data_IF_597334453876
#
_entry.id   IF_597334453876
#
_cell.length_a   1.000
_cell.length_b   1.000
_cell.length_c   1.000
_cell.angle_alpha   90.00
_cell.angle_beta   90.00
_cell.angle_gamma   90.00
#
_symmetry.space_group_name_H-M   'P 1'
#
loop_
_entity.id
_entity.type
_entity.pdbx_description
1 polymer ?
#
# COMPACT_ATOMS: atom_id res chain seq x y z
N UNK A 1 -24.84 -17.40 9.96
CA UNK A 1 -23.49 -17.54 10.56
C UNK A 1 -22.68 -16.18 9.55
N UNK A 2 -23.32 -16.15 8.41
CA UNK A 2 -22.88 -15.05 7.60
C UNK A 2 -23.22 -12.98 7.79
N UNK A 3 -24.49 -13.25 8.51
CA UNK A 3 -25.23 -12.29 8.62
C UNK A 3 -24.50 -11.27 10.10
N UNK A 4 -24.28 -12.34 11.33
CA UNK A 4 -23.67 -12.01 12.23
C UNK A 4 -22.02 -11.49 11.92
N UNK A 5 -21.50 -11.96 11.40
CA UNK A 5 -20.01 -12.12 11.27
C UNK A 5 -19.90 -10.63 10.40
N UNK A 6 -20.74 -10.16 9.59
CA UNK A 6 -20.86 -9.21 8.85
C UNK A 6 -21.69 -7.63 9.79
N UNK A 7 -22.35 -8.50 10.85
CA UNK A 7 -22.58 -7.15 11.87
C UNK A 7 -21.60 -6.60 12.98
N UNK A 8 -20.20 -7.97 13.01
CA UNK A 8 -18.99 -7.24 13.86
C UNK A 8 -18.24 -6.76 12.95
N UNK A 9 -18.95 -6.05 11.76
CA UNK A 9 -17.72 -5.47 10.62
C UNK A 9 -16.88 -6.20 10.34
N UNK A 10 -16.72 -7.64 10.18
CA UNK A 10 -15.90 -8.44 8.84
C UNK A 10 -16.86 -8.58 7.80
N UNK A 11 -16.76 -8.33 6.72
CA UNK A 11 -17.07 -8.44 5.66
C UNK A 11 -16.51 -8.67 4.17
N UNK A 12 -16.78 -10.19 4.16
CA UNK A 12 -15.67 -10.83 3.38
C UNK A 12 -15.58 -10.21 1.89
N UNK A 13 -16.63 -10.09 1.84
CA UNK A 13 -17.48 -9.60 0.18
C UNK A 13 -17.09 -8.43 -0.12
N UNK A 14 -17.40 -7.09 1.15
CA UNK A 14 -16.41 -6.02 0.85
C UNK A 14 -14.92 -5.85 0.57
N UNK A 15 -14.27 -7.14 1.77
CA UNK A 15 -12.70 -7.22 1.22
C UNK A 15 -12.29 -7.95 -0.52
N UNK A 16 -13.06 -8.70 -0.55
CA UNK A 16 -13.21 -9.49 -1.89
C UNK A 16 -13.22 -8.45 -3.21
N UNK A 17 -14.18 -7.62 -2.96
CA UNK A 17 -14.33 -6.54 -3.71
C UNK A 17 -13.64 -5.30 -3.58
N UNK A 18 -13.18 -4.90 -2.79
CA UNK A 18 -12.00 -3.88 -2.10
C UNK A 18 -10.32 -4.14 -3.23
N UNK A 19 -9.87 -5.53 -2.57
CA UNK A 19 -8.80 -6.33 -3.59
C UNK A 19 -8.87 -6.29 -5.36
N UNK A 20 -10.22 -6.65 -5.78
CA UNK A 20 -10.35 -6.60 -6.85
C UNK A 20 -10.20 -5.40 -7.72
N UNK A 21 -10.62 -4.07 -6.77
CA UNK A 21 -10.56 -2.77 -7.35
C UNK A 21 -9.15 -2.17 -7.22
N UNK A 22 -8.37 -2.49 -6.30
CA UNK A 22 -6.93 -2.19 -6.35
C UNK A 22 -6.27 -2.60 -7.49
N UNK A 23 -6.24 -4.18 -7.62
CA UNK A 23 -5.46 -5.20 -8.61
C UNK A 23 -4.96 -3.94 -9.81
N UNK A 24 -5.76 -3.19 -10.54
CA UNK A 24 -4.74 -2.23 -11.98
C UNK A 24 -4.13 -1.40 -11.04
N UNK A 25 -4.33 -0.63 -10.13
CA UNK A 25 -3.21 0.43 -9.13
C UNK A 25 -1.84 -0.38 -8.56
N UNK A 26 -2.55 -1.70 -8.43
CA UNK A 26 -0.78 -2.42 -7.51
C UNK A 26 -0.23 -2.55 -8.87
N UNK A 27 -0.75 -3.74 -10.11
CA UNK A 27 -0.06 -4.10 -11.13
C UNK A 27 0.97 -2.62 -11.77
N UNK A 28 -0.05 -1.38 -11.68
CA UNK A 28 0.81 -0.16 -12.38
C UNK A 28 2.06 0.19 -11.86
N UNK A 29 2.48 0.10 -10.49
CA UNK A 29 3.72 -0.12 -9.74
C UNK A 29 4.68 -1.10 -10.04
N UNK A 30 4.53 -2.09 -11.43
CA UNK A 30 5.44 -3.57 -11.50
C UNK A 30 6.09 -2.83 -12.12
N UNK A 31 7.71 -2.97 -11.36
CA UNK A 31 8.67 -3.03 -11.85
C UNK A 31 10.03 -4.34 -12.30
N UNK A 32 10.80 -4.57 -12.82
CA UNK A 32 11.34 -5.81 -12.87
C UNK A 32 11.74 -6.17 -11.66
N UNK A 33 11.77 -7.08 -11.35
CA UNK A 33 12.00 -8.35 -10.36
C UNK A 33 11.05 -8.34 -9.38
N UNK A 34 9.08 -7.95 -9.90
CA UNK A 34 8.63 -8.53 -9.35
C UNK A 34 7.67 -10.00 -9.99
N UNK A 35 7.90 -11.00 -8.76
CA UNK A 35 7.67 -12.56 -9.13
C UNK A 35 5.93 -12.93 -9.01
N UNK A 36 5.22 -12.82 -8.08
CA UNK A 36 4.27 -12.63 -7.69
C UNK A 36 3.22 -11.61 -8.35
N UNK A 37 1.80 -12.16 -8.67
CA UNK A 37 1.01 -10.78 -8.50
C UNK A 37 -0.14 -10.92 -7.15
N UNK A 38 -0.77 -9.75 -7.42
CA UNK A 38 -1.86 -8.97 -6.35
C UNK A 38 -2.72 -10.64 -5.60
N UNK A 39 -2.76 -10.67 -4.62
CA UNK A 39 -3.65 -12.28 -4.05
C UNK A 39 -2.99 -13.24 -3.05
N UNK A 40 -1.97 -13.57 -3.29
CA UNK A 40 -1.04 -14.28 -2.73
C UNK A 40 -1.27 -13.67 -1.40
N UNK A 41 -0.61 -14.73 -0.19
CA UNK A 41 -0.27 -13.85 0.84
C UNK A 41 1.08 -13.52 1.38
N UNK A 42 1.65 -13.31 0.34
CA UNK A 42 2.97 -12.47 0.33
C UNK A 42 3.28 -11.87 -1.51
N UNK A 43 3.80 -10.78 -0.89
CA UNK A 43 4.35 -10.34 -2.70
C UNK A 43 5.66 -10.89 -2.67
N UNK A 44 6.38 -11.25 -3.58
CA UNK A 44 7.99 -11.95 -4.18
C UNK A 44 8.07 -10.86 -4.80
N UNK A 45 9.27 -10.64 -4.35
CA UNK A 45 10.29 -9.63 -5.26
C UNK A 45 11.89 -9.87 -5.59
N UNK A 46 12.51 -10.16 -6.66
CA UNK A 46 13.64 -10.62 -6.79
C UNK A 46 14.33 -9.28 -7.03
N UNK A 47 16.07 -9.27 -6.28
CA UNK A 47 16.16 -7.83 -6.99
C UNK A 47 17.57 -8.31 -7.93
N UNK A 48 17.67 -8.35 -9.29
CA UNK A 48 18.70 -8.71 -10.35
C UNK A 48 20.21 -8.79 -10.00
N UNK A 49 20.11 -6.80 -9.80
CA UNK A 49 21.32 -5.80 -9.90
C UNK A 49 21.82 -5.73 -8.29
N UNK A 50 21.57 -6.64 -7.85
CA UNK A 50 22.07 -7.41 -6.27
C UNK A 50 23.74 -7.44 -6.55
N UNK A 51 23.74 -8.21 -7.43
CA UNK A 51 25.14 -8.96 -7.75
C UNK A 51 26.02 -7.82 -8.03
N UNK A 52 25.68 -6.35 -8.89
CA UNK A 52 26.40 -5.30 -8.99
C UNK A 52 27.48 -4.50 -7.75
N UNK A 53 26.35 -4.42 -6.60
CA UNK A 53 27.05 -4.55 -4.91
C UNK A 53 27.74 -5.09 -4.65
N UNK A 54 28.63 -4.54 -4.43
CA UNK A 54 30.11 -5.13 -3.14
C UNK A 54 29.29 -5.32 -2.48
N UNK A 55 29.18 -4.89 -1.18
CA UNK A 55 28.32 -5.10 -0.16
C UNK A 55 26.88 -4.60 -0.14
N UNK A 56 26.00 -5.03 -0.28
CA UNK A 56 24.40 -4.49 -0.25
C UNK A 56 23.80 -3.99 1.27
N UNK A 57 23.57 -3.48 1.56
CA UNK A 57 22.89 -2.89 2.43
C UNK A 57 21.03 -2.64 2.00
N UNK A 58 20.30 -3.06 3.07
CA UNK A 58 18.67 -2.60 2.94
C UNK A 58 18.47 -1.42 3.72
N UNK A 59 18.02 -0.30 3.35
CA UNK A 59 16.86 0.58 4.50
C UNK A 59 15.46 0.25 4.12
N UNK A 60 14.98 0.64 5.75
CA UNK A 60 13.64 0.43 5.69
C UNK A 60 13.31 1.65 6.59
N UNK A 61 12.02 1.68 6.07
CA UNK A 61 11.24 2.87 6.87
C UNK A 61 9.80 2.54 6.67
N UNK A 62 9.24 3.30 7.82
CA UNK A 62 7.74 2.95 8.40
C UNK A 62 6.88 4.18 8.53
N UNK A 63 6.45 4.60 8.49
CA UNK A 63 5.42 5.82 8.60
C UNK A 63 4.08 5.84 8.57
N UNK A 64 3.20 6.88 8.86
CA UNK A 64 1.60 7.06 8.59
C UNK A 64 1.43 8.56 8.01
N UNK A 65 0.33 8.44 7.95
CA UNK A 65 0.00 10.27 7.20
C UNK A 65 -0.69 11.40 8.24
N UNK A 66 -0.53 10.32 9.54
CA UNK A 66 -0.78 11.26 10.86
C UNK A 66 -1.96 11.63 10.87
N UNK A 67 -2.41 13.21 11.44
CA UNK A 67 -3.49 13.75 11.65
C UNK A 67 -4.24 14.17 10.27
N UNK A 68 -3.40 14.57 9.20
CA UNK A 68 -4.10 14.93 8.27
C UNK A 68 -5.24 13.93 7.08
N UNK A 69 -5.35 12.98 7.90
CA UNK A 69 -6.60 11.77 7.67
C UNK A 69 -7.85 12.27 8.30
N UNK A 70 -7.43 13.09 9.23
CA UNK A 70 -8.62 13.75 9.92
C UNK A 70 -9.28 14.78 9.37
N UNK A 71 -8.43 15.70 8.41
CA UNK A 71 -8.77 16.33 6.84
C UNK A 71 -9.06 15.64 5.82
N UNK A 72 -8.49 14.86 5.31
CA UNK A 72 -9.05 13.56 4.44
C UNK A 72 -10.69 13.32 4.69
N UNK A 73 -10.90 12.92 5.68
CA UNK A 73 -12.30 12.21 6.48
C UNK A 73 -13.16 13.75 6.36
N UNK A 74 -12.81 15.06 6.63
CA UNK A 74 -13.63 16.12 6.66
C UNK A 74 -13.87 16.70 5.28
N UNK A 75 -13.10 16.21 4.04
CA UNK A 75 -13.56 16.51 2.90
C UNK A 75 -13.94 15.77 1.91
N UNK A 76 -13.62 14.48 2.65
CA UNK A 76 -13.94 12.88 2.01
C UNK A 76 -13.26 12.78 0.56
N UNK A 77 -12.37 13.08 0.77
CA UNK A 77 -11.14 13.25 -0.08
C UNK A 77 -10.25 12.29 0.43
N UNK A 78 -9.78 11.27 -0.60
CA UNK A 78 -9.01 10.03 -0.37
C UNK A 78 -7.93 9.50 -1.08
N UNK A 79 -7.59 10.30 -2.02
CA UNK A 79 -7.06 10.15 -3.41
C UNK A 79 -5.53 10.68 -3.60
N UNK A 80 -5.46 11.46 -2.55
CA UNK A 80 -3.62 12.10 -2.24
C UNK A 80 -3.34 11.66 -1.00
N UNK A 81 -3.86 10.96 -0.22
CA UNK A 81 -3.56 10.36 1.14
C UNK A 81 -2.62 9.65 1.05
N UNK A 82 -2.34 8.32 0.19
CA UNK A 82 -1.43 7.66 -0.41
C UNK A 82 -0.33 7.96 -0.86
N UNK A 83 -0.19 8.97 -1.54
CA UNK A 83 1.07 9.81 -1.99
C UNK A 83 1.84 10.38 -0.81
N UNK A 84 1.24 10.91 0.00
CA UNK A 84 1.80 11.50 1.35
C UNK A 84 2.27 10.42 2.32
N UNK A 85 1.93 9.10 2.19
CA UNK A 85 2.04 8.07 2.98
C UNK A 85 3.52 7.60 2.43
N UNK A 86 3.55 7.45 0.97
CA UNK A 86 5.10 6.63 0.02
C UNK A 86 5.92 7.93 0.26
N UNK A 87 5.94 9.29 -0.39
CA UNK A 87 6.85 10.27 0.41
C UNK A 87 7.20 10.21 1.88
N UNK A 88 6.65 9.92 2.39
CA UNK A 88 7.37 10.22 3.70
C UNK A 88 8.81 9.06 4.25
N UNK A 89 7.85 7.80 3.80
CA UNK A 89 8.72 6.68 3.90
C UNK A 89 9.49 6.84 3.18
N UNK A 90 9.49 6.88 1.39
CA UNK A 90 10.63 7.23 0.31
C UNK A 90 11.64 8.21 1.21
N UNK A 91 11.47 9.34 1.60
CA UNK A 91 12.19 10.82 1.85
C UNK A 91 13.08 10.25 2.92
N UNK A 92 12.33 9.43 3.87
CA UNK A 92 13.53 8.91 4.75
C UNK A 92 15.14 8.26 4.39
N UNK A 93 14.54 7.29 3.43
CA UNK A 93 15.75 6.40 3.00
C UNK A 93 16.43 7.21 1.45
N UNK A 94 16.03 8.14 1.28
CA UNK A 94 16.89 9.07 0.00
C UNK A 94 17.64 9.58 0.94
N UNK A 95 17.92 10.02 1.98
CA UNK A 95 19.01 10.94 3.22
C UNK A 95 19.66 10.11 3.44
N UNK A 96 19.85 8.20 3.01
CA UNK A 96 21.35 7.48 3.23
C UNK A 96 21.42 7.51 1.66
N UNK A 97 20.73 7.95 0.47
CA UNK A 97 21.12 7.26 -0.41
C UNK A 97 20.97 6.24 -1.03
N UNK A 98 19.57 5.05 -0.48
CA UNK A 98 18.87 4.07 -0.88
C UNK A 98 18.27 4.30 -2.01
N UNK A 99 18.15 3.23 -2.46
CA UNK A 99 17.01 3.41 -3.78
C UNK A 99 15.96 2.62 -3.63
N UNK A 100 14.50 3.08 -3.52
CA UNK A 100 13.77 2.31 -3.03
C UNK A 100 13.24 1.37 -4.36
N UNK A 101 12.83 0.38 -3.92
CA UNK A 101 12.84 -1.18 -4.35
C UNK A 101 11.32 -1.47 -4.40
N UNK A 102 10.73 -1.58 -2.85
CA UNK A 102 9.51 -2.48 -2.34
C UNK A 102 8.60 -1.11 -1.78
N UNK A 103 7.36 -1.73 -1.95
CA UNK A 103 6.31 -0.65 -0.74
C UNK A 103 5.60 -1.17 -0.37
N UNK A 104 5.36 -1.52 1.06
CA UNK A 104 3.84 -2.31 1.35
C UNK A 104 3.31 -1.37 2.62
N UNK A 105 1.93 -1.64 2.37
CA UNK A 105 1.00 -0.53 2.96
C UNK A 105 -0.19 -1.33 4.10
N UNK A 106 -0.43 -0.65 5.17
CA UNK A 106 -1.50 -1.10 5.77
C UNK A 106 -2.46 -0.16 6.50
N UNK A 107 -3.94 -0.61 5.80
CA UNK A 107 -5.05 0.19 6.01
C UNK A 107 -5.94 -0.45 7.05
N UNK A 108 -6.08 0.62 7.81
CA UNK A 108 -7.07 0.24 9.20
C UNK A 108 -8.46 0.92 9.16
N UNK A 109 -9.50 0.18 9.19
CA UNK A 109 -10.53 0.80 9.22
C UNK A 109 -11.62 0.59 10.08
N UNK A 110 -12.69 1.05 11.15
CA UNK A 110 -13.59 0.27 12.25
C UNK A 110 -14.70 -0.31 10.74
N UNK A 111 -14.42 0.33 9.83
CA UNK A 111 -16.01 -0.47 8.49
C UNK A 111 -14.97 -0.19 7.19
N UNK A 112 -14.63 -1.45 6.69
CA UNK A 112 -14.13 -1.27 5.29
C UNK A 112 -15.60 -0.74 4.32
N UNK A 113 -14.41 0.51 3.41
CA UNK A 113 -15.46 1.02 2.21
C UNK A 113 -14.63 0.80 0.97
N UNK A 114 -15.25 -0.07 0.33
CA UNK A 114 -14.46 -0.42 -1.36
C UNK A 114 -13.48 0.39 -1.70
N UNK A 115 -14.67 1.79 -2.01
CA UNK A 115 -14.07 2.77 -2.83
C UNK A 115 -13.39 3.35 -2.30
N UNK A 116 -13.55 3.95 -0.73
CA UNK A 116 -12.14 4.60 -0.19
C UNK A 116 -11.31 4.03 -0.10
N UNK A 117 -11.09 2.89 -0.09
CA UNK A 117 -9.70 2.00 0.00
C UNK A 117 -8.95 1.94 -1.39
N UNK A 118 -9.82 1.80 -2.31
CA UNK A 118 -9.20 2.47 -4.05
C UNK A 118 -8.96 3.31 -4.19
N UNK A 119 -9.12 4.53 -3.37
CA UNK A 119 -9.19 5.92 -3.69
C UNK A 119 -7.71 5.93 -2.55
N UNK A 120 -7.41 5.58 -1.78
CA UNK A 120 -5.80 5.93 -0.71
C UNK A 120 -5.00 4.65 -1.82
N UNK A 121 -5.33 3.69 -2.15
CA UNK A 121 -4.28 2.63 -2.81
C UNK A 121 -4.10 3.47 -4.82
N UNK A 122 -4.99 3.60 -5.09
CA UNK A 122 -4.27 5.01 -5.67
C UNK A 122 -3.61 5.84 -5.90
N UNK A 123 -3.96 6.68 -4.71
CA UNK A 123 -2.63 7.77 -4.36
C UNK A 123 -1.14 7.40 -4.22
N UNK A 124 -1.17 5.87 -3.63
CA UNK A 124 -0.02 5.09 -3.14
C UNK A 124 0.65 4.46 -4.23
N UNK A 125 -0.04 4.24 -5.76
CA UNK A 125 0.49 3.68 -6.88
C UNK A 125 0.67 4.72 -7.70
N UNK A 126 0.95 6.01 -7.42
CA UNK A 126 1.54 7.17 -7.78
C UNK A 126 2.97 7.73 -7.93
#
# INVERSE_FOLDING_TARGET
MNDAYKKSGVDIDAATEAVERIKAHVRSTFIPGVVSDIGLFSGLFTIPELKEYKEPVFAFSTDGVGTKMMIAESMGIFDTVGQCLVNHCVNDILTSGAKPLIFLDYVASAKLTPEKLENIVKGIAV
#
